data_IF_783512380402
#
_entry.id   IF_783512380402
#
_cell.length_a   1.000
_cell.length_b   1.000
_cell.length_c   1.000
_cell.angle_alpha   90.00
_cell.angle_beta   90.00
_cell.angle_gamma   90.00
#
_symmetry.space_group_name_H-M   'P 1'
#
loop_
_entity.id
_entity.type
_entity.pdbx_description
1 polymer ?
#
# COMPACT_ATOMS: atom_id res chain seq x y z
N UNK A 1 -9.65 2.09 28.39
CA UNK A 1 -9.27 1.99 27.24
C UNK A 1 -9.79 0.66 27.17
N UNK A 2 -9.44 0.92 25.84
CA UNK A 2 -9.24 -0.05 24.89
C UNK A 2 -8.06 -1.15 24.56
N UNK A 3 -8.17 -2.60 24.62
CA UNK A 3 -6.49 -3.71 24.04
C UNK A 3 -6.50 -3.21 23.70
N UNK A 4 -5.07 -3.52 23.06
CA UNK A 4 -4.19 -3.21 22.31
C UNK A 4 -4.59 -3.99 20.84
N UNK A 5 -5.20 -5.10 21.25
CA UNK A 5 -5.93 -5.84 19.85
C UNK A 5 -7.09 -5.29 19.30
N UNK A 6 -7.99 -4.86 20.43
CA UNK A 6 -9.29 -4.58 20.01
C UNK A 6 -9.45 -2.96 19.00
N UNK A 7 -8.25 -2.37 20.09
CA UNK A 7 -7.87 -0.76 19.87
C UNK A 7 -7.71 -0.80 18.38
N UNK A 8 -6.56 -1.66 18.00
CA UNK A 8 -5.92 -1.87 16.52
C UNK A 8 -6.68 -2.65 15.37
N UNK A 9 -7.63 -3.46 15.66
CA UNK A 9 -9.23 -3.67 14.59
C UNK A 9 -9.95 -2.19 14.78
N UNK A 10 -10.33 -1.80 15.31
CA UNK A 10 -11.29 -0.19 15.38
C UNK A 10 -10.80 0.28 14.75
N UNK A 11 -9.19 0.91 14.67
CA UNK A 11 -8.63 1.93 14.10
C UNK A 11 -8.60 1.39 12.42
N UNK A 12 -8.02 0.09 12.12
CA UNK A 12 -7.85 -0.51 10.88
C UNK A 12 -9.54 -0.55 9.95
N UNK A 13 -10.50 -0.74 10.66
CA UNK A 13 -11.68 -0.35 10.18
C UNK A 13 -12.08 1.23 10.00
N UNK A 14 -11.16 1.73 10.75
CA UNK A 14 -11.68 3.26 10.75
C UNK A 14 -11.33 3.54 9.34
N UNK A 15 -12.24 4.03 8.51
CA UNK A 15 -11.85 4.74 7.09
C UNK A 15 -10.87 6.58 6.93
N UNK A 16 -11.49 6.84 8.82
CA UNK A 16 -10.43 8.40 8.39
C UNK A 16 -8.92 8.01 8.90
N UNK A 17 -8.81 6.87 9.73
CA UNK A 17 -7.31 7.08 10.12
C UNK A 17 -6.19 6.70 8.77
N UNK A 18 -4.73 7.29 8.59
CA UNK A 18 -4.16 6.78 7.57
C UNK A 18 -2.93 5.60 8.42
N UNK A 19 -2.92 4.99 7.18
CA UNK A 19 -1.96 3.20 7.59
C UNK A 19 -0.65 3.85 8.11
N UNK A 20 -0.29 5.07 8.05
CA UNK A 20 0.66 5.85 8.65
C UNK A 20 0.68 6.15 10.28
N UNK A 21 -0.51 6.25 10.66
CA UNK A 21 -0.97 6.12 11.92
C UNK A 21 -1.12 4.91 12.54
N UNK A 22 -1.45 4.21 12.09
CA UNK A 22 -2.26 2.57 12.40
C UNK A 22 -0.46 1.87 12.64
N UNK A 23 0.07 2.17 12.21
CA UNK A 23 1.86 1.43 11.76
C UNK A 23 2.12 1.03 12.68
N UNK A 24 2.49 2.51 13.67
CA UNK A 24 3.24 1.89 15.31
C UNK A 24 3.04 1.32 16.16
N UNK A 25 1.32 0.98 16.10
CA UNK A 25 0.53 -0.14 17.08
C UNK A 25 0.47 -0.90 16.72
N UNK A 26 0.37 -1.30 15.44
CA UNK A 26 0.76 -2.84 15.01
C UNK A 26 1.58 -3.21 15.51
N UNK A 27 3.41 -2.69 15.40
CA UNK A 27 4.53 -3.14 15.38
C UNK A 27 4.76 -3.26 16.82
N UNK A 28 4.07 -2.85 17.52
CA UNK A 28 4.29 -2.29 19.25
C UNK A 28 3.09 -3.84 19.40
N UNK A 29 2.08 -3.71 18.96
CA UNK A 29 1.35 -5.49 19.15
C UNK A 29 2.22 -6.14 19.15
N UNK A 30 2.97 -5.94 17.53
CA UNK A 30 3.81 -8.05 17.26
C UNK A 30 5.07 -7.41 18.33
N UNK A 31 5.75 -6.38 18.64
CA UNK A 31 6.44 -6.73 19.83
C UNK A 31 6.37 -7.31 21.24
N UNK A 32 5.31 -7.08 21.38
CA UNK A 32 4.21 -7.40 22.96
C UNK A 32 4.06 -8.81 23.11
N UNK A 33 4.15 -9.64 21.88
CA UNK A 33 3.28 -11.02 20.83
C UNK A 33 4.93 -11.92 20.70
N UNK A 34 6.06 -11.06 20.22
CA UNK A 34 7.26 -11.60 20.31
C UNK A 34 7.06 -12.05 18.27
N UNK A 35 6.10 -11.85 17.94
CA UNK A 35 6.05 -12.06 16.62
C UNK A 35 7.16 -11.08 15.85
N UNK A 36 8.68 -11.87 15.73
CA UNK A 36 9.93 -10.80 15.07
C UNK A 36 9.53 -10.69 13.60
N UNK A 37 9.16 -11.63 13.46
CA UNK A 37 8.93 -11.63 11.71
C UNK A 37 8.01 -10.34 10.83
N UNK A 38 6.92 -10.25 11.68
CA UNK A 38 5.23 -9.43 11.36
C UNK A 38 5.96 -7.96 12.16
N UNK A 39 6.69 -8.16 13.09
CA UNK A 39 6.96 -6.65 13.13
C UNK A 39 8.64 -5.99 12.31
N UNK A 40 9.31 -6.84 11.75
CA UNK A 40 10.07 -6.44 11.03
C UNK A 40 9.76 -6.22 9.39
N UNK A 41 8.59 -6.78 9.28
CA UNK A 41 7.81 -6.35 7.78
C UNK A 41 6.86 -5.44 8.15
N UNK A 42 6.33 -4.80 8.98
CA UNK A 42 5.64 -3.87 9.23
C UNK A 42 6.88 -2.37 9.30
N UNK A 43 7.78 -3.05 10.06
CA UNK A 43 8.66 -1.66 10.17
C UNK A 43 9.16 -1.24 8.09
N UNK A 44 9.55 -2.23 7.53
CA UNK A 44 9.80 -2.53 6.29
C UNK A 44 8.95 -1.46 5.54
N UNK A 45 7.51 -1.83 5.96
CA UNK A 45 6.72 -1.68 4.93
C UNK A 45 6.10 0.24 5.08
N UNK A 46 6.66 0.21 6.77
CA UNK A 46 6.52 1.77 7.33
C UNK A 46 7.56 2.29 6.23
N UNK A 47 9.06 2.25 6.56
CA UNK A 47 10.02 2.66 6.10
C UNK A 47 10.16 3.02 4.40
N UNK A 48 9.90 1.61 3.69
CA UNK A 48 10.24 1.51 3.00
C UNK A 48 11.26 0.48 2.52
N UNK A 49 11.50 0.22 1.53
CA UNK A 49 12.93 -1.35 0.68
C UNK A 49 13.72 -0.74 0.31
N UNK A 50 14.93 -1.33 0.51
CA UNK A 50 16.23 -0.83 0.36
C UNK A 50 16.33 -1.18 -1.77
N UNK A 51 16.81 -0.94 -2.11
CA UNK A 51 16.68 -0.95 -3.68
C UNK A 51 17.42 -2.68 -4.04
N UNK A 52 17.73 -3.08 -3.51
CA UNK A 52 17.97 -4.47 -3.42
C UNK A 52 16.81 -5.38 -2.53
N UNK A 53 16.35 -5.14 -2.39
CA UNK A 53 15.26 -5.97 -1.38
C UNK A 53 14.35 -6.58 -2.17
N UNK A 54 14.29 -7.69 -1.92
CA UNK A 54 12.98 -8.25 -2.48
C UNK A 54 11.56 -8.31 -2.18
N UNK A 55 10.84 -7.66 -3.28
CA UNK A 55 9.10 -7.22 -3.04
C UNK A 55 8.71 -8.16 -2.74
N UNK A 56 7.37 -7.67 -1.71
CA UNK A 56 6.27 -8.51 -2.04
C UNK A 56 5.76 -8.42 -3.00
N UNK A 57 4.85 -9.27 -3.91
CA UNK A 57 3.84 -9.58 -4.85
C UNK A 57 3.06 -8.46 -5.13
N UNK A 58 2.47 -7.67 -4.34
CA UNK A 58 1.79 -6.81 -4.39
C UNK A 58 2.26 -5.47 -4.59
N UNK A 59 3.29 -5.27 -4.65
CA UNK A 59 4.48 -4.63 -5.03
C UNK A 59 5.40 -4.33 -6.35
N UNK A 60 4.87 -5.84 -6.90
CA UNK A 60 6.26 -5.75 -7.88
C UNK A 60 4.99 -5.62 -9.43
N UNK A 61 5.42 -5.40 -10.61
CA UNK A 61 4.93 -5.21 -11.96
C UNK A 61 3.27 -4.72 -11.97
N UNK A 62 3.28 -3.74 -11.43
CA UNK A 62 2.23 -2.88 -11.01
C UNK A 62 2.04 -2.02 -12.34
N UNK A 63 0.35 -2.02 -12.75
CA UNK A 63 0.14 -1.69 -13.86
C UNK A 63 0.13 -0.45 -14.21
N UNK A 64 0.66 0.51 -15.16
CA UNK A 64 0.93 2.30 -15.14
C UNK A 64 0.48 2.44 -16.56
N UNK A 65 0.50 3.36 -17.52
CA UNK A 65 0.18 3.91 -18.46
C UNK A 65 1.25 4.61 -19.13
N UNK A 66 2.02 4.67 -20.48
CA UNK A 66 3.13 5.25 -20.48
C UNK A 66 2.59 6.31 -21.19
N UNK A 67 3.32 7.69 -21.11
CA UNK A 67 2.66 8.93 -21.29
C UNK A 67 4.04 9.77 -21.94
N UNK A 68 3.52 10.77 -22.81
CA UNK A 68 4.63 11.41 -23.75
C UNK A 68 4.19 12.80 -23.42
N UNK A 69 5.50 13.78 -23.14
CA UNK A 69 5.79 14.96 -22.92
C UNK A 69 5.62 15.80 -24.59
N UNK A 70 4.32 15.97 -24.74
CA UNK A 70 3.74 17.25 -25.75
C UNK A 70 3.94 18.45 -25.76
N UNK A 71 4.92 19.22 -26.47
CA UNK A 71 4.83 21.02 -26.34
C UNK A 71 3.61 21.61 -26.16
N UNK A 72 2.36 21.24 -27.03
CA UNK A 72 1.38 21.75 -26.71
C UNK A 72 0.13 21.37 -26.29
N UNK A 73 0.37 20.19 -25.82
CA UNK A 73 -0.61 19.75 -24.96
C UNK A 73 -0.29 19.04 -23.56
N UNK A 74 1.02 19.50 -23.08
CA UNK A 74 1.18 18.71 -21.96
C UNK A 74 1.47 17.27 -21.72
N UNK A 75 1.10 16.30 -20.79
CA UNK A 75 1.03 14.89 -21.04
C UNK A 75 -0.09 14.41 -22.07
N UNK A 76 0.44 13.59 -22.57
CA UNK A 76 -0.47 12.70 -23.76
C UNK A 76 -0.31 11.34 -23.35
N UNK A 77 -0.77 10.40 -23.37
CA UNK A 77 -0.87 8.78 -23.82
C UNK A 77 0.95 8.70 -25.06
N UNK A 78 1.15 7.90 -24.44
CA UNK A 78 2.54 8.08 -26.04
C UNK A 78 2.15 6.41 -27.07
N UNK A 79 2.60 7.29 -27.82
CA UNK A 79 1.69 5.90 -29.34
C UNK A 79 2.25 4.60 -29.21
N UNK A 80 2.25 3.85 -28.17
CA UNK A 80 2.68 2.36 -27.68
C UNK A 80 2.25 1.33 -28.08
N UNK A 81 2.43 0.15 -28.77
CA UNK A 81 1.50 -1.21 -29.13
C UNK A 81 1.85 -1.48 -27.94
N UNK A 82 0.88 -2.83 -28.01
CA UNK A 82 0.51 -3.33 -26.77
C UNK A 82 1.78 -4.47 -26.20
N UNK A 83 2.52 -4.91 -27.25
CA UNK A 83 3.88 -5.25 -26.67
C UNK A 83 4.85 -4.66 -25.63
N UNK A 84 4.12 -3.18 -26.47
CA UNK A 84 5.47 -1.73 -25.77
C UNK A 84 4.91 -1.54 -24.35
N UNK A 85 3.64 -1.99 -24.31
CA UNK A 85 3.02 -1.73 -23.41
C UNK A 85 2.87 -2.84 -21.63
N UNK A 86 3.30 -3.80 -22.67
CA UNK A 86 3.42 -5.01 -21.49
C UNK A 86 4.78 -5.09 -20.62
N UNK A 87 5.52 -4.76 -21.98
CA UNK A 87 7.08 -4.62 -21.56
C UNK A 87 7.66 -2.87 -20.91
N UNK A 88 6.98 -2.12 -20.56
CA UNK A 88 7.73 -0.85 -20.20
C UNK A 88 6.21 -0.25 -19.19
N UNK A 89 5.18 -0.74 -19.28
CA UNK A 89 3.98 -0.29 -18.95
C UNK A 89 3.90 -0.73 -17.67
N UNK A 90 4.87 -0.94 -16.47
CA UNK A 90 4.75 -1.46 -15.33
C UNK A 90 5.59 -1.06 -14.92
N UNK A 91 5.31 -1.05 -13.21
CA UNK A 91 6.57 -0.50 -12.10
C UNK A 91 6.48 -1.78 -11.09
N UNK A 92 7.65 -1.32 -10.16
CA UNK A 92 7.42 -1.74 -8.63
C UNK A 92 7.16 -0.64 -7.75
N UNK A 93 6.69 -1.07 -6.99
CA UNK A 93 6.50 0.35 -5.91
C UNK A 93 7.42 0.23 -4.08
N UNK A 94 8.34 0.78 -4.36
CA UNK A 94 9.25 0.45 -3.01
C UNK A 94 9.31 1.18 -2.02
N UNK A 95 8.82 2.47 -2.22
CA UNK A 95 8.47 3.86 -1.13
C UNK A 95 7.31 2.94 -0.17
N UNK A 96 7.96 4.31 0.94
CA UNK A 96 7.03 3.45 2.61
C UNK A 96 6.00 3.83 2.02
N UNK A 97 4.92 3.93 3.17
CA UNK A 97 3.48 3.50 3.52
C UNK A 97 2.97 5.62 3.69
N UNK A 98 4.05 6.27 4.22
CA UNK A 98 3.85 7.82 4.17
C UNK A 98 3.77 8.20 2.78
N UNK A 99 4.84 7.66 2.18
CA UNK A 99 4.94 8.92 0.51
C UNK A 99 3.81 7.53 -0.03
N UNK A 100 3.61 6.46 0.32
CA UNK A 100 2.51 6.22 -0.85
C UNK A 100 0.98 6.85 -0.13
N UNK A 101 0.84 6.74 0.88
CA UNK A 101 -0.42 7.46 0.98
C UNK A 101 -0.27 9.04 0.20
N UNK A 102 0.65 10.00 0.83
CA UNK A 102 0.46 11.10 0.16
C UNK A 102 0.23 11.72 -1.23
N UNK A 103 0.65 10.49 -1.81
CA UNK A 103 0.53 10.40 -3.09
C UNK A 103 -1.48 9.94 -3.33
N UNK A 104 -1.53 9.07 -3.07
CA UNK A 104 -3.09 8.90 -2.81
C UNK A 104 -3.73 9.83 -2.47
N UNK A 105 -3.49 10.62 -1.62
CA UNK A 105 -4.18 11.59 -0.93
C UNK A 105 -4.48 13.10 -1.96
N UNK A 106 -2.92 13.36 -3.01
CA UNK A 106 -2.86 14.55 -3.88
C UNK A 106 -3.22 13.59 -4.92
N UNK A 107 -3.59 12.72 -5.32
CA UNK A 107 -4.41 12.50 -6.66
C UNK A 107 -5.39 12.05 -6.35
N UNK A 108 -6.34 12.89 -7.77
CA UNK A 108 -8.09 12.39 -7.88
C UNK A 108 -8.46 11.79 -8.58
N UNK A 109 -9.31 11.23 -8.37
CA UNK A 109 -10.13 9.74 -8.80
C UNK A 109 -9.88 9.76 -10.51
N UNK A 110 -9.36 9.30 -11.11
CA UNK A 110 -9.01 9.24 -12.62
C UNK A 110 -7.52 9.62 -13.19
N UNK A 111 -6.71 10.47 -11.64
CA UNK A 111 -5.70 10.96 -11.77
C UNK A 111 -4.56 9.84 -11.49
N UNK A 112 -3.00 10.38 -11.36
CA UNK A 112 -1.98 9.53 -10.77
C UNK A 112 -1.08 9.99 -10.97
N UNK A 113 -0.09 9.38 -10.43
CA UNK A 113 1.87 9.79 -9.85
C UNK A 113 2.38 9.55 -11.31
N UNK A 114 2.94 10.32 -11.90
CA UNK A 114 4.06 10.51 -12.83
C UNK A 114 5.77 9.89 -12.65
N UNK A 115 6.10 8.69 -13.00
CA UNK A 115 7.32 8.35 -12.47
C UNK A 115 8.01 8.06 -13.77
N UNK A 116 9.36 8.72 -13.76
CA UNK A 116 10.56 9.10 -15.18
C UNK A 116 10.34 7.82 -14.82
N UNK A 117 10.84 6.65 -16.31
CA UNK A 117 11.79 5.54 -16.66
C UNK A 117 13.07 5.51 -15.83
N UNK A 118 13.34 4.57 -16.00
CA UNK A 118 15.35 4.10 -15.92
C UNK A 118 15.33 4.69 -17.59
N UNK A 119 16.60 5.64 -17.18
CA UNK A 119 17.56 5.70 -17.89
C UNK A 119 17.77 4.84 -19.35
N UNK A 120 18.46 3.75 -19.34
CA UNK A 120 18.34 2.71 -20.60
C UNK A 120 16.84 2.44 -20.61
N UNK A 121 15.85 2.04 -19.68
CA UNK A 121 14.22 2.02 -20.37
C UNK A 121 13.82 2.71 -21.60
N UNK A 122 13.88 4.01 -20.82
CA UNK A 122 13.84 5.36 -21.59
C UNK A 122 14.15 5.12 -22.78
N UNK A 123 15.37 5.16 -23.04
CA UNK A 123 16.55 5.02 -24.37
C UNK A 123 15.92 4.03 -25.48
N UNK A 124 15.67 2.71 -24.98
CA UNK A 124 14.99 1.61 -25.54
C UNK A 124 13.70 2.12 -26.39
N UNK A 125 12.60 2.55 -25.34
CA UNK A 125 11.63 2.43 -25.35
C UNK A 125 11.00 3.85 -26.61
N UNK A 126 12.20 5.27 -26.56
CA UNK A 126 12.04 6.03 -27.42
C UNK A 126 12.55 5.57 -29.03
N UNK A 127 13.80 4.68 -28.86
CA UNK A 127 14.27 4.17 -30.27
C UNK A 127 13.27 3.57 -30.86
N UNK A 128 12.28 2.81 -30.07
CA UNK A 128 11.06 1.64 -30.52
C UNK A 128 9.79 2.50 -31.24
N UNK A 129 9.74 4.29 -30.68
CA UNK A 129 8.80 4.45 -30.37
C UNK A 129 8.77 5.69 -31.70
N UNK A 130 10.00 5.69 -32.36
CA UNK A 130 11.20 6.87 -32.75
C UNK A 130 10.37 8.45 -32.09
N UNK A 131 10.29 8.53 -31.27
CA UNK A 131 10.17 9.75 -30.40
C UNK A 131 11.11 10.21 -29.51
N UNK A 132 11.99 11.75 -29.40
CA UNK A 132 12.64 12.30 -29.03
C UNK A 132 12.14 13.08 -27.19
N UNK A 133 10.96 13.03 -27.39
CA UNK A 133 10.00 13.32 -25.92
C UNK A 133 10.23 12.66 -24.59
N UNK A 134 10.21 13.49 -23.75
CA UNK A 134 10.00 13.11 -22.31
C UNK A 134 9.25 12.11 -22.04
N UNK A 135 9.56 10.62 -21.44
CA UNK A 135 8.50 9.48 -21.55
C UNK A 135 8.47 9.78 -19.90
N UNK A 136 7.07 9.20 -19.18
CA UNK A 136 7.00 8.33 -18.03
C UNK A 136 6.07 7.20 -17.83
N UNK A 137 6.10 6.91 -17.06
CA UNK A 137 5.03 5.97 -16.64
C UNK A 137 4.02 6.84 -15.44
N UNK A 138 2.92 6.85 -15.51
CA UNK A 138 1.56 7.33 -14.84
C UNK A 138 0.50 6.25 -13.97
N UNK A 139 1.37 6.23 -12.86
CA UNK A 139 0.53 5.22 -12.10
C UNK A 139 -0.70 5.49 -11.51
N UNK A 140 -1.76 5.10 -11.59
CA UNK A 140 -3.08 5.16 -11.25
C UNK A 140 -3.26 5.49 -9.96
N UNK A 141 -4.04 6.40 -8.97
CA UNK A 141 -4.25 6.52 -8.10
C UNK A 141 -5.37 5.04 -7.54
N UNK A 142 -5.60 4.11 -7.99
CA UNK A 142 -6.41 2.87 -7.53
C UNK A 142 -5.60 1.97 -7.53
N UNK A 143 -3.97 1.65 -8.19
CA UNK A 143 -3.00 1.50 -8.17
C UNK A 143 -2.14 1.54 -6.60
N UNK A 144 -2.38 2.65 -5.76
CA UNK A 144 -1.53 3.14 -4.86
C UNK A 144 -2.32 2.50 -3.81
N UNK A 145 -4.24 2.67 -3.73
CA UNK A 145 -5.14 2.38 -3.39
C UNK A 145 -5.41 0.90 -2.84
N UNK A 146 -5.67 0.02 -4.21
CA UNK A 146 -5.77 -0.92 -3.95
C UNK A 146 -4.29 -2.14 -3.23
N UNK A 147 -2.97 -1.59 -3.50
CA UNK A 147 -1.84 -1.64 -2.60
C UNK A 147 -1.59 -1.33 -1.07
N UNK A 148 -2.08 -0.39 -0.56
CA UNK A 148 -2.49 0.34 1.27
C UNK A 148 -3.18 -0.42 1.79
N UNK A 149 -4.73 -0.69 1.07
CA UNK A 149 -5.76 -1.39 1.05
C UNK A 149 -5.10 -3.07 1.39
N UNK A 150 -4.40 -3.47 0.50
CA UNK A 150 -3.95 -5.04 0.72
C UNK A 150 -2.84 -5.26 2.00
N UNK A 151 -1.94 -4.33 2.46
CA UNK A 151 -1.53 -4.00 3.53
C UNK A 151 -2.41 -4.05 4.60
N UNK A 152 -3.36 -2.90 4.59
CA UNK A 152 -4.35 -2.65 5.73
C UNK A 152 -5.37 -4.12 6.00
N UNK A 153 -5.45 -5.30 4.91
CA UNK A 153 -6.06 -6.06 5.02
C UNK A 153 -4.99 -7.50 5.86
N UNK A 154 -4.19 -7.37 5.33
CA UNK A 154 -3.09 -8.33 6.04
C UNK A 154 -2.96 -8.13 7.39
N UNK A 155 -3.02 -6.92 7.98
CA UNK A 155 -2.84 -6.09 9.49
C UNK A 155 -4.27 -6.84 10.33
N UNK A 156 -5.53 -6.45 9.37
CA UNK A 156 -6.77 -6.73 9.96
C UNK A 156 -6.87 -8.20 9.99
N UNK A 157 -6.47 -8.80 8.65
CA UNK A 157 -6.54 -10.44 9.16
C UNK A 157 -5.68 -10.91 10.00
N UNK A 158 -4.13 -10.80 10.54
CA UNK A 158 -3.27 -10.82 11.47
C UNK A 158 -4.06 -10.59 12.75
N UNK A 159 -4.83 -9.21 12.68
CA UNK A 159 -5.33 -9.19 14.31
C UNK A 159 -6.64 -9.61 14.29
N UNK A 160 -7.35 -10.13 13.44
CA UNK A 160 -8.56 -11.10 14.13
C UNK A 160 -7.96 -12.51 14.32
N UNK A 161 -6.87 -12.96 13.81
CA UNK A 161 -6.49 -14.29 13.78
C UNK A 161 -6.11 -14.57 15.53
N UNK A 162 -5.20 -13.51 15.81
CA UNK A 162 -4.57 -13.18 17.29
C UNK A 162 -5.89 -13.24 17.92
N UNK A 163 -7.02 -12.21 18.26
CA UNK A 163 -7.83 -12.22 18.58
C UNK A 163 -9.00 -13.58 18.99
N UNK A 164 -9.25 -14.41 17.53
CA UNK A 164 -9.56 -15.26 18.10
C UNK A 164 -8.72 -16.90 18.44
N UNK A 165 -7.72 -16.23 18.94
CA UNK A 165 -6.68 -17.13 20.29
C UNK A 165 -7.13 -16.63 21.13
N UNK A 166 -7.96 -15.65 21.62
CA UNK A 166 -8.31 -15.32 23.06
C UNK A 166 -7.19 -14.06 23.28
N UNK A 167 -6.80 -13.70 22.78
CA UNK A 167 -5.75 -12.71 22.63
C UNK A 167 -5.96 -11.01 22.78
N UNK A 168 -7.67 -10.92 22.52
CA UNK A 168 -8.50 -9.62 22.99
C UNK A 168 -8.52 -9.05 24.59
N UNK A 169 -8.84 -8.21 24.43
CA UNK A 169 -9.87 -8.19 25.69
C UNK A 169 -8.98 -6.81 26.36
N UNK A 170 -9.40 -6.41 27.60
CA UNK A 170 -8.34 -5.08 29.02
C UNK A 170 -7.43 -5.65 29.12
N UNK A 171 -6.16 -5.84 28.28
CA UNK A 171 -5.16 -6.34 29.00
C UNK A 171 -3.74 -5.66 28.24
N UNK A 172 -2.80 -5.35 28.48
CA UNK A 172 -1.69 -4.59 27.72
C UNK A 172 -0.27 -5.50 28.04
N UNK A 173 -0.48 -6.65 28.27
CA UNK A 173 0.97 -7.85 28.40
C UNK A 173 0.54 -9.12 27.98
N UNK A 174 1.47 -10.11 27.88
CA UNK A 174 0.76 -11.41 27.41
C UNK A 174 1.96 -11.84 28.10
N UNK A 175 1.90 -13.19 28.48
CA UNK A 175 2.34 -14.39 29.16
C UNK A 175 3.28 -14.71 27.93
N UNK A 176 4.11 -16.17 28.64
CA UNK A 176 4.95 -17.34 28.06
C UNK A 176 3.76 -17.78 27.09
N UNK A 177 3.09 -18.57 27.73
CA UNK A 177 1.81 -19.79 27.30
C UNK A 177 1.03 -18.77 26.03
N UNK A 178 0.81 -17.12 26.41
CA UNK A 178 -0.14 -16.55 25.32
C UNK A 178 0.63 -16.44 24.18
N UNK A 179 1.90 -16.38 24.24
CA UNK A 179 2.50 -16.00 23.18
C UNK A 179 2.95 -17.26 22.11
N UNK A 180 2.87 -18.45 22.55
CA UNK A 180 2.65 -19.60 22.49
C UNK A 180 2.32 -20.17 21.84
N UNK A 181 0.57 -19.50 22.14
CA UNK A 181 -0.69 -19.80 21.25
C UNK A 181 -0.93 -19.27 19.85
N UNK A 182 0.51 -18.34 19.97
CA UNK A 182 -0.10 -17.30 18.85
C UNK A 182 1.01 -17.01 18.17
N UNK A 183 2.24 -18.00 18.01
CA UNK A 183 3.68 -18.14 17.66
C UNK A 183 3.60 -18.09 15.94
N UNK A 184 2.53 -19.38 15.85
CA UNK A 184 2.27 -19.69 14.21
C UNK A 184 1.68 -18.64 13.43
N UNK A 185 1.64 -17.30 14.16
CA UNK A 185 0.80 -16.43 13.15
C UNK A 185 2.12 -15.35 13.11
N UNK A 186 3.28 -15.41 13.37
CA UNK A 186 4.68 -14.80 13.22
C UNK A 186 5.07 -15.14 11.56
N UNK A 187 4.19 -14.93 10.34
CA UNK A 187 4.22 -15.57 9.33
C UNK A 187 3.33 -14.00 8.48
N UNK A 188 3.88 -13.00 7.80
CA UNK A 188 3.18 -11.99 7.16
C UNK A 188 2.70 -12.39 6.15
N UNK A 189 2.89 -13.19 5.31
CA UNK A 189 3.24 -13.89 4.13
C UNK A 189 1.81 -14.74 3.92
N UNK A 190 1.68 -14.90 4.79
CA UNK A 190 0.49 -15.68 5.24
C UNK A 190 -0.80 -14.75 5.02
N UNK A 191 -0.98 -14.08 5.35
CA UNK A 191 -1.58 -12.73 6.20
C UNK A 191 -1.70 -12.03 4.28
N UNK A 192 -0.67 -11.20 3.60
CA UNK A 192 -1.16 -10.77 2.70
C UNK A 192 -1.21 -11.28 1.23
N UNK A 193 -0.64 -12.88 1.62
CA UNK A 193 -1.34 -13.78 0.15
C UNK A 193 -3.10 -13.38 0.66
N UNK A 194 -3.35 -14.10 1.38
CA UNK A 194 -4.97 -13.70 2.09
C UNK A 194 -5.94 -12.69 1.31
N UNK A 195 -5.04 -11.64 2.25
CA UNK A 195 -5.41 -10.17 1.51
C UNK A 195 -5.62 -10.30 0.08
N UNK A 196 -4.75 -10.19 -0.45
CA UNK A 196 -4.64 -10.05 -2.22
C UNK A 196 -5.82 -11.27 -2.76
N UNK A 197 -6.23 -12.19 -2.34
CA UNK A 197 -7.31 -13.26 -2.73
C UNK A 197 -8.10 -12.66 -2.19
N UNK A 198 -8.47 -11.95 -1.43
CA UNK A 198 -10.14 -11.78 -0.59
C UNK A 198 -9.83 -10.04 -0.53
N UNK A 199 -8.95 -9.74 -1.21
CA UNK A 199 -9.21 -7.81 -0.77
C UNK A 199 -10.91 -7.38 -0.83
N UNK A 200 -11.32 -7.53 -1.76
CA UNK A 200 -12.49 -6.90 -2.10
C UNK A 200 -13.85 -7.33 -1.42
N UNK A 201 -13.77 -8.41 -0.47
CA UNK A 201 -14.60 -8.95 0.50
C UNK A 201 -14.35 -8.89 1.64
N UNK A 202 -13.22 -8.35 2.26
CA UNK A 202 -12.78 -7.66 3.63
C UNK A 202 -13.43 -6.49 3.93
N UNK A 203 -13.60 -6.25 5.17
CA UNK A 203 -14.36 -4.91 5.89
C UNK A 203 -13.65 -4.23 5.44
N UNK A 204 -12.20 -3.52 5.09
CA UNK A 204 -11.30 -3.07 5.28
C UNK A 204 -11.45 -1.92 4.29
N UNK A 205 -11.53 -0.69 4.52
CA UNK A 205 -11.80 0.61 4.15
C UNK A 205 -10.55 1.13 3.07
N UNK A 206 -11.10 1.49 2.10
CA UNK A 206 -10.43 2.58 1.04
C UNK A 206 -9.52 3.43 1.38
N UNK A 207 -8.32 4.12 0.95
CA UNK A 207 -7.86 5.01 1.18
C UNK A 207 -8.16 5.84 0.79
N UNK A 208 -8.97 7.29 1.57
CA UNK A 208 -10.01 8.35 1.23
C UNK A 208 -9.73 9.32 0.22
N UNK A 209 -10.57 9.79 -0.22
CA UNK A 209 -10.41 11.17 -1.26
C UNK A 209 -10.02 12.43 -0.39
N UNK A 210 -9.14 13.36 -0.75
CA UNK A 210 -8.90 14.60 -0.21
C UNK A 210 -9.99 15.42 -0.82
N UNK A 211 -10.76 15.89 -0.22
CA UNK A 211 -12.55 16.66 -0.37
C UNK A 211 -13.69 15.67 0.15
N UNK A 212 -13.57 14.29 1.04
CA UNK A 212 -15.05 13.97 0.94
C UNK A 212 -15.69 14.99 2.40
N UNK A 213 -14.69 15.46 3.19
CA UNK A 213 -15.01 16.45 4.20
C UNK A 213 -15.30 17.91 3.59
N UNK A 214 -14.50 18.47 2.20
CA UNK A 214 -15.08 19.39 2.22
C UNK A 214 -16.47 19.93 1.54
N UNK A 215 -16.89 18.64 1.19
CA UNK A 215 -18.08 18.43 0.65
C UNK A 215 -19.50 17.99 1.71
N UNK A 216 -18.86 17.48 2.85
CA UNK A 216 -20.08 17.18 3.85
C UNK A 216 -19.93 18.35 4.65
N UNK A 217 -18.96 19.19 4.81
CA UNK A 217 -19.33 20.25 5.80
C UNK A 217 -18.43 21.51 4.54
N UNK A 218 -19.43 21.61 3.77
CA UNK A 218 -19.28 22.65 2.30
C UNK A 218 -19.66 24.21 3.53
N UNK A 219 -18.36 25.15 3.25
CA UNK A 219 -18.21 26.32 3.49
C UNK A 219 -19.05 27.17 4.77
N UNK A 220 -18.74 26.89 5.94
CA UNK A 220 -18.80 28.32 6.50
C UNK A 220 -18.03 29.52 6.01
N UNK A 221 -18.40 30.15 5.60
CA UNK A 221 -18.08 31.66 4.62
C UNK A 221 -17.13 32.41 6.03
#
# INVERSE_FOLDING_TARGET
>A
MSAPVDHLEERLLDSGELLEDILPSAITLAMMLRHRTMANWLRIEFDGYAPEASLPPYRVDLPGHIVARSPQYGWIPAPVDDSQKGEFGHINLDEGIKALEKTCLNCKKGDGKRIALPPEQLKTLQSQINLSAELAINVSRDTYCRLLKTIRAAIYLWTVEVKAHGLGGERNSYSTEERKQVEGLDHPEQFWHKAMAELDSLPVPDVRESGFFERLFGRTA
#
